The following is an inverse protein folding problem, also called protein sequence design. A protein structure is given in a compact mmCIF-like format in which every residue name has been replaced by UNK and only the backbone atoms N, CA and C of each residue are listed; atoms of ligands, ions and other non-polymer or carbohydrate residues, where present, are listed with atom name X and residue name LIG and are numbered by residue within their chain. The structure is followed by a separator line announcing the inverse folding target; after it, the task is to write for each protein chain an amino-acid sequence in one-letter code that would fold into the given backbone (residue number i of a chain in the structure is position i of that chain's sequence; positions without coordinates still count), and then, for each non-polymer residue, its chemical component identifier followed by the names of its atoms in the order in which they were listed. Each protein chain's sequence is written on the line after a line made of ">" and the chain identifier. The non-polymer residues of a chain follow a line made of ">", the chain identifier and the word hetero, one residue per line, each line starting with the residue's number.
data_IF_100540712225
#
_entry.id   IF_100540712225
#
_cell.length_a   1.000
_cell.length_b   1.000
_cell.length_c   1.000
_cell.angle_alpha   90.00
_cell.angle_beta   90.00
_cell.angle_gamma   90.00
#
_symmetry.space_group_name_H-M   'P 1'
#
loop_
_entity.id
_entity.type
_entity.pdbx_description
1 polymer ?
#
# COMPACT_ATOMS: atom_id res chain seq x y z
N UNK A 1 -13.06 -14.56 -3.32
CA UNK A 1 -12.49 -15.20 -2.10
C UNK A 1 -11.10 -15.25 -2.46
N UNK A 2 -10.19 -14.54 -2.30
CA UNK A 2 -8.51 -14.49 -2.18
C UNK A 2 -8.01 -15.21 -1.27
N UNK A 3 -8.62 -15.69 -0.23
CA UNK A 3 -7.77 -16.35 0.85
C UNK A 3 -7.89 -18.21 0.23
N UNK A 4 -7.01 -19.20 0.17
CA UNK A 4 -6.94 -20.43 0.12
C UNK A 4 -6.32 -20.99 1.65
N UNK A 5 -6.56 -22.31 1.87
CA UNK A 5 -6.41 -23.08 2.81
C UNK A 5 -5.87 -24.52 2.39
N UNK A 6 -5.20 -25.27 3.40
CA UNK A 6 -4.85 -26.77 3.18
C UNK A 6 -5.25 -26.97 4.17
N UNK A 7 -5.73 -28.21 4.97
CA UNK A 7 -5.15 -29.07 5.96
C UNK A 7 -5.62 -31.01 6.11
N UNK A 8 -4.13 -31.33 5.78
CA UNK A 8 -3.94 -32.52 5.14
C UNK A 8 -3.10 -33.41 6.23
N UNK A 9 -3.14 -34.57 6.46
CA UNK A 9 -1.97 -35.38 7.48
C UNK A 9 -0.73 -34.89 7.11
N UNK A 10 -0.56 -34.05 8.60
CA UNK A 10 1.01 -33.15 8.80
C UNK A 10 1.32 -31.71 8.33
N UNK A 11 0.59 -31.62 7.19
CA UNK A 11 0.32 -30.09 6.44
C UNK A 11 -0.64 -29.55 6.59
N UNK A 12 -0.76 -28.14 7.55
CA UNK A 12 -1.73 -27.15 7.29
C UNK A 12 -1.11 -26.04 6.78
N UNK A 13 -1.86 -25.21 6.11
CA UNK A 13 -1.48 -23.71 5.03
C UNK A 13 -2.38 -23.19 5.25
N UNK A 14 -2.32 -21.24 5.27
CA UNK A 14 -3.44 -20.54 4.99
C UNK A 14 -2.55 -19.68 4.75
N UNK A 15 -3.12 -19.03 3.30
CA UNK A 15 -2.54 -18.02 2.44
C UNK A 15 -3.62 -16.96 2.01
N UNK A 16 -3.66 -15.40 2.18
CA UNK A 16 -4.41 -14.55 1.90
C UNK A 16 -3.67 -13.97 0.53
N UNK A 17 -4.81 -13.78 -0.37
CA UNK A 17 -4.21 -13.46 -1.62
C UNK A 17 -4.59 -11.80 -2.00
N UNK A 18 -3.57 -11.14 -2.69
CA UNK A 18 -3.48 -9.41 -3.16
C UNK A 18 -2.93 -9.44 -4.46
N UNK A 19 -4.02 -7.95 -4.83
CA UNK A 19 -3.99 -8.12 -6.61
C UNK A 19 -4.71 -7.91 -7.27
N UNK A 20 -6.22 -7.55 -6.55
CA UNK A 20 -7.39 -8.04 -7.30
C UNK A 20 -7.73 -9.06 -7.45
N UNK A 21 -9.44 -9.53 -7.39
CA UNK A 21 -9.93 -10.74 -7.31
C UNK A 21 -9.18 -11.65 -7.66
N UNK A 22 -8.77 -11.99 -9.67
CA UNK A 22 -8.43 -12.78 -10.11
C UNK A 22 -7.00 -13.28 -10.06
N UNK A 23 -6.29 -12.06 -9.79
CA UNK A 23 -4.61 -12.39 -9.83
C UNK A 23 -4.28 -12.79 -8.20
N UNK A 24 -5.20 -12.59 -7.18
CA UNK A 24 -4.78 -12.95 -5.35
C UNK A 24 -5.58 -14.41 -5.69
N UNK A 25 -7.05 -15.02 -5.90
CA UNK A 25 -7.15 -16.10 -5.80
C UNK A 25 -6.36 -17.13 -6.45
N UNK A 26 -5.74 -16.40 -7.55
CA UNK A 26 -4.21 -17.39 -8.62
C UNK A 26 -3.13 -17.36 -7.51
N UNK A 27 -3.11 -16.37 -6.96
CA UNK A 27 -1.61 -16.41 -5.83
C UNK A 27 -2.00 -17.35 -5.03
N UNK A 28 -2.86 -16.89 -4.07
CA UNK A 28 -2.84 -17.86 -2.86
C UNK A 28 -2.71 -19.29 -3.47
N UNK A 29 -4.27 -19.85 -4.19
CA UNK A 29 -3.85 -21.24 -4.73
C UNK A 29 -2.54 -21.54 -4.71
N UNK A 30 -2.09 -21.22 -5.94
CA UNK A 30 -0.92 -21.74 -6.56
C UNK A 30 0.72 -22.27 -5.43
N UNK A 31 0.21 -20.83 -4.38
CA UNK A 31 1.04 -20.98 -3.80
C UNK A 31 1.04 -21.69 -2.31
N UNK A 32 -0.10 -22.44 -2.09
CA UNK A 32 -0.28 -23.44 -1.09
C UNK A 32 -0.45 -24.49 -2.11
N UNK A 33 -0.79 -25.46 -3.28
CA UNK A 33 -0.40 -26.19 -4.15
C UNK A 33 0.85 -26.34 -4.63
N UNK A 34 1.58 -25.62 -4.79
CA UNK A 34 3.44 -25.58 -4.52
C UNK A 34 3.73 -26.19 -3.79
N UNK A 35 3.29 -25.62 -1.97
CA UNK A 35 4.37 -26.12 -1.20
C UNK A 35 3.54 -27.58 -0.76
N UNK A 36 2.36 -27.55 -1.33
CA UNK A 36 1.64 -28.91 -0.85
C UNK A 36 2.97 -30.26 -1.98
N UNK A 37 3.05 -29.97 -2.60
CA UNK A 37 3.73 -30.99 -4.11
C UNK A 37 5.56 -30.90 -3.32
N UNK A 38 5.96 -30.22 -2.86
CA UNK A 38 7.54 -30.10 -2.81
C UNK A 38 7.41 -30.16 -0.94
N UNK A 39 6.93 -30.00 -0.45
CA UNK A 39 6.39 -30.55 0.98
C UNK A 39 6.73 -32.85 0.95
N UNK A 40 8.00 -32.84 1.67
CA UNK A 40 7.71 -34.27 1.83
C UNK A 40 8.08 -34.86 3.20
N UNK A 41 7.42 -34.35 4.01
CA UNK A 41 7.76 -34.12 5.37
C UNK A 41 9.27 -34.54 6.40
N UNK A 42 10.52 -33.90 5.32
CA UNK A 42 11.84 -34.31 5.30
C UNK A 42 12.23 -33.07 6.16
N UNK A 43 11.88 -32.13 6.72
CA UNK A 43 12.45 -30.84 7.71
C UNK A 43 11.77 -29.44 7.75
N UNK A 44 11.65 -28.67 8.35
CA UNK A 44 12.04 -27.33 8.57
C UNK A 44 12.21 -26.73 7.24
N UNK A 45 13.66 -26.93 7.30
CA UNK A 45 14.64 -25.96 5.82
C UNK A 45 13.88 -26.69 4.27
N UNK A 46 13.07 -27.79 4.16
CA UNK A 46 11.90 -28.48 3.24
C UNK A 46 11.43 -27.09 3.26
N UNK A 47 11.05 -27.05 3.84
CA UNK A 47 9.18 -26.43 4.21
C UNK A 47 9.63 -24.71 4.05
N UNK A 48 10.72 -24.53 4.32
CA UNK A 48 11.48 -23.15 4.16
C UNK A 48 11.48 -22.89 2.23
N UNK A 49 12.74 -24.02 1.39
CA UNK A 49 12.69 -24.67 0.17
C UNK A 49 11.17 -24.51 -0.60
N UNK A 50 10.20 -24.78 -0.01
CA UNK A 50 8.81 -25.12 -0.94
C UNK A 50 8.07 -23.61 -0.79
N UNK A 51 8.13 -22.90 0.13
CA UNK A 51 7.96 -21.29 0.26
C UNK A 51 8.53 -20.95 -0.91
N UNK A 52 9.72 -20.52 -0.55
CA UNK A 52 10.75 -20.27 -1.91
C UNK A 52 10.15 -19.82 -2.85
N UNK A 53 10.27 -21.84 -3.29
CA UNK A 53 10.34 -22.59 -4.68
C UNK A 53 8.49 -21.55 -5.05
N UNK A 54 7.63 -21.62 -4.27
CA UNK A 54 6.28 -20.85 -4.43
C UNK A 54 6.37 -19.39 -5.03
N UNK A 55 6.98 -18.85 -4.41
CA UNK A 55 7.41 -17.40 -4.70
C UNK A 55 8.03 -17.04 -5.76
N UNK A 56 9.04 -18.14 -6.42
CA UNK A 56 9.92 -18.01 -7.99
C UNK A 56 8.89 -18.33 -8.78
N UNK A 57 7.58 -19.58 -8.63
CA UNK A 57 6.76 -19.96 -9.71
C UNK A 57 5.88 -18.38 -9.35
N UNK A 58 5.36 -17.67 -8.24
CA UNK A 58 4.17 -16.63 -8.31
C UNK A 58 5.27 -15.61 -9.53
N UNK A 59 6.19 -15.31 -8.84
CA UNK A 59 7.20 -13.95 -9.86
C UNK A 59 7.14 -14.17 -11.38
N UNK A 60 7.77 -15.53 -11.84
CA UNK A 60 7.65 -15.77 -13.10
C UNK A 60 6.43 -16.07 -13.51
N UNK A 61 5.00 -16.15 -12.92
CA UNK A 61 4.12 -16.28 -13.67
C UNK A 61 3.11 -14.91 -13.37
N UNK A 62 3.52 -13.92 -12.80
CA UNK A 62 3.21 -12.27 -12.86
C UNK A 62 4.07 -12.37 -13.72
N UNK A 63 5.05 -12.22 -13.96
CA UNK A 63 5.69 -12.15 -15.61
C UNK A 63 5.06 -12.06 -16.46
N UNK A 64 5.11 -13.18 -16.77
CA UNK A 64 4.46 -14.28 -18.01
C UNK A 64 3.05 -13.80 -18.46
N UNK A 65 2.33 -13.24 -17.24
CA UNK A 65 1.09 -12.86 -17.74
C UNK A 65 0.47 -11.87 -17.03
N UNK A 66 0.00 -11.11 -18.35
CA UNK A 66 -0.09 -9.23 -17.71
C UNK A 66 -1.42 -9.34 -17.13
N UNK A 67 -2.22 -10.27 -16.60
CA UNK A 67 -3.89 -9.98 -16.37
C UNK A 67 -3.36 -10.69 -14.89
N UNK A 68 -2.37 -11.21 -14.46
CA UNK A 68 -1.60 -12.09 -13.48
C UNK A 68 -0.63 -10.71 -12.23
N UNK A 69 -0.55 -9.54 -13.07
CA UNK A 69 0.88 -8.49 -12.77
C UNK A 69 0.40 -8.10 -11.72
N UNK A 70 1.49 -8.03 -10.51
CA UNK A 70 1.56 -7.63 -9.21
C UNK A 70 0.71 -8.65 -8.16
N UNK A 71 0.20 -9.88 -8.95
CA UNK A 71 -0.14 -10.85 -7.53
C UNK A 71 0.87 -11.36 -6.64
N UNK A 72 -0.03 -11.44 -5.65
CA UNK A 72 0.98 -11.49 -4.51
C UNK A 72 0.00 -12.40 -3.79
N UNK A 73 0.61 -13.01 -2.31
CA UNK A 73 0.12 -13.86 -1.07
C UNK A 73 0.57 -13.65 0.10
N UNK A 74 -0.36 -13.51 0.98
CA UNK A 74 0.66 -14.32 2.29
C UNK A 74 0.66 -15.86 2.49
N UNK A 75 1.60 -16.64 3.17
CA UNK A 75 1.50 -17.49 3.32
C UNK A 75 1.91 -17.81 5.25
N UNK A 76 0.86 -18.38 5.94
CA UNK A 76 1.02 -18.91 7.11
C UNK A 76 1.24 -20.44 7.06
N UNK A 77 2.29 -21.16 7.51
CA UNK A 77 2.55 -22.87 7.41
C UNK A 77 2.66 -23.48 8.58
N UNK A 78 1.83 -24.59 9.07
CA UNK A 78 2.73 -25.28 10.18
C UNK A 78 2.75 -27.00 9.47
N UNK A 79 3.82 -27.61 9.76
CA UNK A 79 3.80 -29.26 9.33
C UNK A 79 4.70 -30.05 10.60
N UNK A 80 4.12 -31.39 10.29
CA UNK A 80 4.90 -32.45 11.61
C UNK A 80 5.99 -33.05 10.40
N UNK A 81 7.39 -32.47 11.38
CA UNK A 81 8.81 -32.61 11.41
C UNK A 81 9.27 -33.53 11.84
N UNK A 82 10.54 -34.14 10.89
CA UNK A 82 11.60 -34.93 11.96
C UNK A 82 12.57 -33.77 11.81
N UNK A 83 12.76 -33.55 13.36
CA UNK A 83 14.11 -33.19 13.49
C UNK A 83 14.90 -34.16 14.54
N UNK A 84 15.92 -34.65 13.62
CA UNK A 84 17.52 -35.33 14.10
C UNK A 84 16.68 -36.75 15.64
N UNK A 85 15.71 -37.07 14.64
CA UNK A 85 14.84 -38.72 15.25
C UNK A 85 13.44 -37.98 15.66
N UNK A 86 12.76 -37.19 16.08
CA UNK A 86 11.83 -36.89 16.68
C UNK A 86 11.10 -35.72 16.08
N UNK A 87 9.94 -35.91 16.70
CA UNK A 87 8.54 -35.40 16.03
C UNK A 87 8.91 -34.07 16.52
N UNK A 88 8.57 -33.18 15.84
CA UNK A 88 8.71 -31.58 15.67
C UNK A 88 7.74 -30.63 14.88
N UNK A 89 7.31 -29.49 15.30
CA UNK A 89 5.98 -28.76 14.62
C UNK A 89 6.98 -27.72 13.66
N UNK A 90 7.05 -27.78 12.02
CA UNK A 90 7.82 -26.74 11.56
C UNK A 90 6.86 -25.94 11.61
N UNK A 91 7.10 -24.50 11.91
CA UNK A 91 5.86 -23.49 11.41
C UNK A 91 6.93 -22.53 10.17
N UNK A 92 6.17 -22.25 9.68
CA UNK A 92 6.75 -20.87 8.50
C UNK A 92 5.78 -19.82 7.99
N UNK A 93 6.19 -18.63 7.93
CA UNK A 93 5.45 -17.33 8.09
C UNK A 93 6.30 -16.42 6.79
N UNK A 94 5.08 -15.97 6.16
CA UNK A 94 5.48 -14.90 5.23
C UNK A 94 4.33 -13.93 4.85
N UNK A 95 4.16 -12.90 5.64
CA UNK A 95 2.99 -11.86 5.80
C UNK A 95 2.54 -11.72 7.07
N UNK A 96 1.45 -11.81 7.10
CA UNK A 96 0.64 -10.92 8.08
C UNK A 96 -0.69 -11.94 8.54
N UNK A 97 -0.79 -13.04 8.26
CA UNK A 97 -1.46 -14.13 8.25
C UNK A 97 -0.40 -14.50 10.09
N UNK A 98 -1.53 -14.98 10.41
CA UNK A 98 -0.83 -15.58 11.89
C UNK A 98 -1.16 -17.25 12.43
N UNK A 99 -0.21 -17.57 13.10
CA UNK A 99 -0.34 -18.79 13.83
C UNK A 99 -0.02 -18.61 15.11
N UNK A 100 -1.52 -19.08 16.29
CA UNK A 100 -1.10 -18.82 17.80
C UNK A 100 -1.13 -20.59 17.89
N UNK A 101 -0.44 -20.65 19.50
CA UNK A 101 -0.69 -21.17 20.17
C UNK A 101 -1.59 -21.35 21.70
N UNK A 102 -2.54 -22.71 21.80
CA UNK A 102 -2.95 -22.23 23.16
C UNK A 102 -2.61 -23.18 23.56
N UNK A 103 -1.78 -23.15 24.58
CA UNK A 103 -1.24 -23.88 25.91
C UNK A 103 -1.14 -23.86 27.16
N UNK A 104 -2.01 -24.88 28.28
CA UNK A 104 -2.29 -24.54 29.59
C UNK A 104 -2.88 -23.55 29.69
N UNK A 105 -3.99 -23.16 28.63
CA UNK A 105 -5.25 -21.77 28.42
C UNK A 105 -4.76 -20.99 28.14
N UNK A 106 -3.48 -20.47 27.99
CA UNK A 106 -3.09 -19.19 27.71
C UNK A 106 -2.33 -19.30 25.75
N UNK A 107 -3.41 -18.02 25.24
CA UNK A 107 -2.97 -17.89 23.81
C UNK A 107 -2.18 -17.08 23.51
N UNK A 108 -1.23 -17.75 22.99
CA UNK A 108 0.34 -16.89 22.42
C UNK A 108 0.27 -16.87 20.86
N UNK A 109 0.34 -15.62 20.58
CA UNK A 109 0.61 -15.36 18.87
C UNK A 109 1.99 -16.05 18.74
N UNK A 110 2.43 -16.96 17.75
CA UNK A 110 3.92 -16.87 17.59
C UNK A 110 5.01 -16.81 16.32
N UNK A 111 4.20 -16.32 15.47
CA UNK A 111 4.40 -15.73 14.27
C UNK A 111 4.50 -14.12 14.63
N UNK A 112 5.18 -13.90 13.72
CA UNK A 112 5.32 -12.24 13.83
C UNK A 112 5.34 -11.42 12.15
N UNK A 113 4.25 -10.69 12.20
CA UNK A 113 3.64 -9.93 11.38
C UNK A 113 4.38 -8.93 10.72
N UNK A 114 4.33 -9.70 9.32
CA UNK A 114 5.30 -8.45 8.16
C UNK A 114 4.18 -7.17 7.55
N UNK A 115 3.91 -6.76 8.16
CA UNK A 115 3.03 -5.12 8.06
C UNK A 115 4.09 -3.90 8.52
N UNK A 116 3.59 -2.95 8.30
CA UNK A 116 4.48 -1.78 8.13
C UNK A 116 4.06 -1.41 9.72
N UNK A 117 2.88 -1.63 10.30
CA UNK A 117 2.09 -1.20 11.72
C UNK A 117 2.89 -2.39 12.44
N UNK A 118 3.50 -3.40 12.31
CA UNK A 118 3.98 -4.63 13.30
C UNK A 118 5.54 -3.99 13.27
N UNK A 119 6.37 -3.23 11.96
CA UNK A 119 7.09 -2.77 12.17
C UNK A 119 7.57 -1.75 13.04
N UNK A 120 6.44 -0.77 13.10
CA UNK A 120 6.44 0.52 13.36
C UNK A 120 6.15 0.31 15.37
N UNK A 121 5.53 -0.10 15.54
CA UNK A 121 5.44 -1.07 17.05
C UNK A 121 6.74 -1.51 17.35
N UNK A 122 7.08 -2.43 16.73
CA UNK A 122 8.52 -3.09 16.84
C UNK A 122 9.37 -2.24 17.31
N UNK A 123 9.57 -1.37 16.61
CA UNK A 123 10.42 0.15 16.82
C UNK A 123 9.67 1.26 18.16
N UNK A 124 9.02 0.77 18.90
CA UNK A 124 8.32 1.80 19.82
C UNK A 124 7.68 3.21 18.79
N UNK A 125 7.78 3.53 17.61
CA UNK A 125 6.94 4.08 17.45
C UNK A 125 5.47 4.68 16.96
N UNK A 126 5.00 3.67 17.70
CA UNK A 126 3.23 3.49 17.79
C UNK A 126 3.03 1.82 19.21
N UNK A 127 2.14 2.92 19.23
CA UNK A 127 1.44 1.49 20.29
C UNK A 127 0.30 0.50 19.29
N UNK A 128 0.14 -0.03 19.85
CA UNK A 128 -0.23 -1.31 20.07
C UNK A 128 -1.73 -0.91 19.82
N UNK A 129 -2.07 -0.40 20.57
CA UNK A 129 -3.39 0.87 19.90
C UNK A 129 -3.61 1.63 18.79
N UNK A 130 -2.55 2.13 18.63
CA UNK A 130 -2.88 3.21 17.51
C UNK A 130 -2.24 2.01 16.86
N UNK A 131 -1.33 1.05 15.96
CA UNK A 131 -1.36 0.37 15.48
C UNK A 131 -2.96 -0.28 14.81
N UNK A 132 -3.70 -0.48 15.70
CA UNK A 132 -4.92 -1.19 15.16
C UNK A 132 -5.50 -0.54 14.74
N UNK A 133 -5.85 1.17 14.83
CA UNK A 133 -6.72 2.19 14.01
C UNK A 133 -5.98 2.35 12.75
N UNK A 134 -4.54 2.31 12.98
CA UNK A 134 -3.25 2.87 11.76
C UNK A 134 -4.16 3.12 10.37
N UNK A 135 -4.02 3.88 9.35
CA UNK A 135 -4.28 3.89 8.29
C UNK A 135 -3.76 2.81 7.07
N UNK A 136 -2.36 2.49 7.28
CA UNK A 136 -1.83 2.41 7.05
C UNK A 136 -1.69 0.47 7.49
N UNK A 137 -2.75 0.64 7.94
CA UNK A 137 -2.43 -1.24 9.21
C UNK A 137 -2.34 -2.28 7.87
N UNK A 138 -2.96 -2.12 6.94
CA UNK A 138 -2.75 -3.38 5.45
C UNK A 138 -1.58 -3.18 4.62
N UNK A 139 -0.92 -2.43 5.11
CA UNK A 139 0.56 -2.19 4.21
C UNK A 139 1.51 -3.49 4.49
N UNK A 140 1.49 -4.56 3.55
CA UNK A 140 2.51 -5.49 4.30
C UNK A 140 3.57 -5.40 3.93
N UNK A 141 5.17 -5.42 4.46
CA UNK A 141 6.34 -5.24 4.44
C UNK A 141 6.95 -6.48 3.77
N UNK A 142 6.56 -7.30 3.77
CA UNK A 142 6.92 -9.02 3.20
C UNK A 142 5.65 -9.40 2.67
N UNK A 143 5.46 -10.02 1.67
CA UNK A 143 4.52 -11.00 0.94
C UNK A 143 5.37 -11.73 -0.30
N UNK A 144 4.39 -12.89 -0.57
CA UNK A 144 5.23 -14.01 -2.20
C UNK A 144 4.43 -13.33 -3.14
N UNK A 145 5.28 -13.35 -4.36
CA UNK A 145 5.04 -13.12 -5.44
C UNK A 145 5.13 -11.64 -6.26
N UNK A 146 6.28 -10.55 -4.68
CA UNK A 146 6.21 -9.17 -5.26
C UNK A 146 7.91 -9.37 -5.31
N UNK A 147 8.46 -9.87 -4.83
CA UNK A 147 10.02 -10.03 -4.57
C UNK A 147 10.62 -11.37 -5.33
N UNK A 148 11.97 -10.82 -6.27
CA UNK A 148 12.04 -12.14 -6.75
C UNK A 148 12.48 -13.56 -5.72
N UNK A 149 13.33 -12.92 -4.63
CA UNK A 149 13.60 -13.54 -3.42
C UNK A 149 13.03 -13.12 -2.60
N UNK A 150 12.45 -14.03 -1.12
CA UNK A 150 11.70 -13.88 -0.19
C UNK A 150 12.73 -14.35 1.12
N UNK A 151 12.73 -13.50 2.35
CA UNK A 151 12.76 -14.18 3.83
C UNK A 151 11.92 -14.79 4.40
N UNK A 152 11.77 -16.25 4.47
CA UNK A 152 10.81 -17.02 4.76
C UNK A 152 11.14 -17.10 6.43
N UNK A 153 10.30 -16.63 7.41
CA UNK A 153 10.51 -16.78 8.57
C UNK A 153 10.10 -17.77 9.51
N UNK A 154 10.61 -18.42 10.21
CA UNK A 154 10.63 -20.44 10.55
C UNK A 154 10.94 -20.69 11.87
N UNK A 155 10.20 -21.31 12.48
CA UNK A 155 10.06 -21.84 14.00
C UNK A 155 10.12 -23.02 14.28
N UNK A 156 10.65 -24.08 14.82
CA UNK A 156 10.78 -25.34 15.40
C UNK A 156 10.04 -25.53 16.78
N UNK A 157 8.82 -25.77 16.93
CA UNK A 157 8.29 -26.25 18.54
C UNK A 157 8.23 -28.13 18.68
N UNK A 158 8.29 -27.78 19.79
CA UNK A 158 8.29 -29.32 20.61
C UNK A 158 6.49 -29.47 20.61
N UNK A 159 5.75 -30.26 20.47
CA UNK A 159 4.34 -30.11 20.46
C UNK A 159 4.34 -30.98 21.39
N UNK A 160 3.39 -30.54 22.22
CA UNK A 160 2.98 -31.36 23.67
C UNK A 160 1.35 -31.58 23.67
N UNK A 161 0.88 -32.86 23.87
CA UNK A 161 -0.58 -33.29 24.07
C UNK A 161 -1.32 -32.43 24.48
N UNK A 162 -2.69 -31.85 24.31
CA UNK A 162 -3.28 -31.11 23.96
C UNK A 162 -3.06 -29.59 24.00
N UNK A 163 -1.63 -29.31 23.22
CA UNK A 163 -1.63 -28.36 22.73
C UNK A 163 -2.59 -27.83 21.13
N UNK A 164 -3.31 -26.54 21.50
CA UNK A 164 -4.15 -26.36 20.07
C UNK A 164 -3.40 -25.37 19.72
N UNK A 165 -3.42 -25.51 17.93
CA UNK A 165 -2.76 -24.46 17.04
C UNK A 165 -4.14 -23.89 16.56
N UNK A 166 -3.87 -22.31 16.25
CA UNK A 166 -4.76 -21.41 15.13
C UNK A 166 -3.92 -21.12 13.91
N UNK A 167 -4.48 -21.58 12.96
CA UNK A 167 -3.69 -20.48 12.04
C UNK A 167 -4.94 -19.85 11.17
N UNK A 168 -4.86 -18.35 10.85
CA UNK A 168 -5.14 -17.69 9.72
C UNK A 168 -4.84 -16.63 9.56
N UNK A 169 -6.32 -16.26 8.25
CA UNK A 169 -6.06 -14.50 8.09
C UNK A 169 -6.22 -13.96 8.31
N UNK A 170 -6.34 -12.63 8.14
CA UNK A 170 -6.09 -11.06 8.79
C UNK A 170 -7.80 -10.84 9.12
N UNK A 171 -8.44 -11.67 7.84
CA UNK A 171 -10.39 -11.40 8.41
C UNK A 171 -10.95 -11.81 9.99
N UNK A 172 -9.97 -12.74 10.32
CA UNK A 172 -10.24 -13.24 11.37
C UNK A 172 -10.05 -12.51 12.60
N UNK A 173 -8.95 -11.84 12.88
CA UNK A 173 -8.16 -11.54 13.78
C UNK A 173 -8.30 -9.78 13.87
N UNK A 174 -8.52 -9.49 13.02
CA UNK A 174 -9.34 -7.50 12.55
C UNK A 174 -10.82 -7.68 13.28
N UNK A 175 -11.46 -8.46 13.44
CA UNK A 175 -13.10 -8.86 13.42
C UNK A 175 -13.29 -8.97 15.07
N UNK A 176 -12.43 -10.30 15.71
CA UNK A 176 -12.63 -10.82 16.57
C UNK A 176 -10.97 -10.89 17.64
N UNK A 177 -11.51 -10.00 18.80
CA UNK A 177 -10.13 -9.85 19.97
C UNK A 177 -9.77 -11.06 20.39
N UNK A 178 -8.41 -10.93 20.52
CA UNK A 178 -7.68 -12.14 21.20
C UNK A 178 -8.31 -12.90 22.22
N UNK A 179 -9.01 -12.26 23.44
CA UNK A 179 -9.95 -12.94 24.32
C UNK A 179 -10.74 -13.48 24.01
N UNK A 180 -11.30 -13.51 23.00
CA UNK A 180 -12.37 -14.06 22.35
C UNK A 180 -11.97 -15.25 21.67
N UNK A 181 -11.05 -15.11 20.77
CA UNK A 181 -10.31 -16.24 20.22
C UNK A 181 -10.18 -17.09 21.23
N UNK A 182 -9.09 -17.12 21.77
CA UNK A 182 -8.97 -17.76 23.65
C UNK A 182 -10.30 -18.61 24.35
N UNK A 183 -11.16 -17.30 24.33
CA UNK A 183 -12.07 -18.47 25.13
C UNK A 183 -12.86 -19.09 24.37
N UNK A 184 -12.68 -19.01 23.16
CA UNK A 184 -13.39 -19.72 22.12
C UNK A 184 -12.60 -21.34 21.46
N UNK A 185 -11.69 -21.23 21.65
CA UNK A 185 -10.80 -22.70 21.42
C UNK A 185 -10.65 -22.95 22.93
N UNK A 186 -10.89 -22.96 24.01
CA UNK A 186 -10.72 -23.36 25.09
C UNK A 186 -12.08 -23.99 25.44
N UNK A 187 -13.08 -23.50 25.09
CA UNK A 187 -14.62 -23.71 25.41
C UNK A 187 -15.37 -24.76 24.34
N UNK A 188 -14.95 -25.03 23.17
CA UNK A 188 -15.12 -25.63 22.23
C UNK A 188 -14.11 -27.09 21.89
N UNK A 189 -14.56 -28.35 22.60
CA UNK A 189 -13.79 -29.72 22.35
C UNK A 189 -13.19 -29.69 20.50
N UNK A 190 -14.45 -30.17 19.88
CA UNK A 190 -13.99 -30.37 18.52
C UNK A 190 -13.31 -28.98 17.76
N UNK A 191 -12.20 -29.40 16.88
CA UNK A 191 -11.46 -27.89 16.01
C UNK A 191 -12.36 -27.38 15.42
N UNK A 192 -13.30 -27.99 14.40
CA UNK A 192 -14.33 -28.11 13.46
C UNK A 192 -15.56 -27.26 14.00
N UNK A 193 -15.68 -27.54 15.47
CA UNK A 193 -16.64 -26.32 16.31
C UNK A 193 -16.12 -25.18 15.88
N UNK A 194 -15.24 -25.33 16.99
CA UNK A 194 -14.12 -23.99 17.24
C UNK A 194 -13.86 -23.10 15.54
N UNK A 195 -13.31 -23.65 14.86
CA UNK A 195 -13.05 -23.21 13.84
C UNK A 195 -14.72 -22.40 13.03
N UNK A 196 -15.82 -22.89 12.96
CA UNK A 196 -17.28 -22.53 12.51
C UNK A 196 -17.47 -21.40 13.53
N UNK A 197 -17.37 -21.66 15.03
CA UNK A 197 -17.60 -20.68 15.80
C UNK A 197 -16.85 -19.11 15.58
N UNK A 198 -15.50 -19.45 15.41
CA UNK A 198 -14.41 -18.06 14.75
C UNK A 198 -14.74 -17.58 13.80
N UNK A 199 -15.30 -18.11 12.57
CA UNK A 199 -15.52 -17.81 11.58
C UNK A 199 -17.23 -17.36 11.30
N UNK A 200 -18.15 -17.32 12.10
CA UNK A 200 -19.35 -17.06 12.75
C UNK A 200 -18.86 -15.60 13.46
N UNK A 201 -18.27 -15.49 14.53
CA UNK A 201 -18.05 -14.76 15.32
C UNK A 201 -17.23 -13.59 14.41
N UNK A 202 -16.42 -13.87 13.83
CA UNK A 202 -15.94 -12.70 12.42
C UNK A 202 -16.74 -12.12 11.71
N UNK A 203 -18.06 -13.02 11.26
CA UNK A 203 -18.78 -12.27 10.79
C UNK A 203 -19.44 -11.58 11.06
N UNK A 204 -20.21 -11.88 12.28
CA UNK A 204 -20.84 -10.74 13.57
C UNK A 204 -20.11 -9.57 13.61
N UNK A 205 -18.96 -9.36 13.83
CA UNK A 205 -17.83 -8.58 13.89
C UNK A 205 -17.53 -7.55 13.05
N UNK A 206 -18.25 -7.43 11.92
CA UNK A 206 -18.52 -7.32 10.62
C UNK A 206 -18.36 -7.59 9.73
N UNK A 207 -17.43 -8.96 9.17
CA UNK A 207 -16.77 -9.28 8.39
C UNK A 207 -16.32 -8.80 6.74
N UNK A 208 -15.20 -7.99 7.33
CA UNK A 208 -15.06 -6.78 6.14
C UNK A 208 -14.13 -7.53 4.71
N UNK A 209 -13.46 -8.28 5.48
CA UNK A 209 -12.34 -9.26 4.94
C UNK A 209 -12.91 -10.92 4.83
N UNK A 210 -12.52 -12.00 3.80
CA UNK A 210 -12.15 -13.29 3.41
C UNK A 210 -11.64 -13.34 4.93
N UNK A 211 -12.44 -14.61 5.47
CA UNK A 211 -12.22 -15.35 6.54
C UNK A 211 -11.92 -16.65 6.25
N UNK A 212 -10.49 -17.18 6.57
CA UNK A 212 -10.15 -18.52 6.90
C UNK A 212 -9.18 -18.24 8.21
N UNK A 213 -9.33 -19.65 8.62
CA UNK A 213 -9.23 -20.59 9.82
C UNK A 213 -8.45 -21.85 9.77
N UNK A 214 -7.75 -22.36 10.45
CA UNK A 214 -7.57 -24.08 10.36
C UNK A 214 -6.96 -23.86 11.90
N UNK A 215 -7.80 -25.00 12.51
CA UNK A 215 -7.60 -25.30 14.62
C UNK A 215 -6.74 -26.71 14.16
N UNK A 216 -5.78 -27.31 14.75
CA UNK A 216 -4.94 -28.23 14.61
C UNK A 216 -4.56 -28.80 16.00
N UNK A 217 -5.35 -29.75 16.66
CA UNK A 217 -5.04 -30.48 17.85
C UNK A 217 -3.86 -31.25 18.24
N UNK A 218 -3.20 -30.97 18.94
CA UNK A 218 -2.17 -32.10 19.18
C UNK A 218 -2.97 -33.35 19.91
N UNK A 219 -3.14 -34.37 19.51
CA UNK A 219 -3.39 -35.93 20.21
C UNK A 219 -2.29 -36.77 20.80
N UNK A 220 -2.28 -37.69 21.82
CA UNK A 220 -1.26 -38.91 21.26
C UNK A 220 -1.41 -39.88 20.80
N UNK A 221 -0.72 -40.69 19.55
CA UNK A 221 -1.13 -41.58 18.86
C UNK A 221 -0.25 -42.86 19.66
N UNK A 222 -1.13 -43.17 20.76
CA UNK A 222 -0.60 -44.49 21.20
C UNK A 222 1.56 -44.23 21.42
N UNK A 223 1.51 -43.24 22.43
CA UNK A 223 2.64 -43.40 23.72
C UNK A 223 4.26 -43.76 23.43
N UNK A 224 3.91 -42.23 22.80
CA UNK A 224 5.49 -41.33 23.48
C UNK A 224 5.07 -40.57 24.39
N UNK A 225 6.03 -40.45 25.33
CA UNK A 225 6.28 -39.90 26.33
C UNK A 225 5.82 -38.45 26.89
N UNK A 226 5.46 -38.70 27.92
CA UNK A 226 4.69 -37.10 28.57
C UNK A 226 5.21 -36.05 29.11
N UNK A 227 6.83 -36.63 29.64
CA UNK A 227 7.36 -36.11 30.55
C UNK A 227 8.85 -35.51 30.20
N UNK A 228 8.31 -34.10 29.59
CA UNK A 228 9.12 -33.01 29.42
C UNK A 228 9.11 -32.04 30.16
N UNK A 229 9.91 -31.06 31.01
CA UNK A 229 9.79 -29.70 31.53
C UNK A 229 9.30 -28.59 30.32
N UNK A 230 8.78 -27.54 31.08
CA UNK A 230 7.65 -26.37 30.00
C UNK A 230 8.78 -25.48 29.52
N UNK A 231 9.93 -25.32 29.83
CA UNK A 231 11.11 -24.27 29.32
C UNK A 231 11.90 -24.53 28.18
N UNK A 232 11.34 -23.41 27.40
CA UNK A 232 12.13 -23.95 26.01
C UNK A 232 11.45 -24.42 25.12
N UNK A 233 10.07 -24.45 24.51
CA UNK A 233 9.28 -25.02 23.26
C UNK A 233 9.83 -24.62 22.27
N UNK A 234 10.03 -23.13 21.79
CA UNK A 234 10.47 -23.68 20.88
C UNK A 234 12.37 -23.73 21.04
N UNK A 235 12.40 -24.43 19.82
CA UNK A 235 13.73 -25.05 19.74
C UNK A 235 15.08 -23.99 18.71
N UNK A 236 14.21 -23.48 17.53
CA UNK A 236 14.68 -22.77 16.69
C UNK A 236 13.81 -21.80 16.44
N UNK A 237 14.13 -20.40 16.06
CA UNK A 237 13.53 -19.19 15.33
C UNK A 237 14.66 -18.78 14.11
N UNK A 238 14.20 -18.74 12.76
CA UNK A 238 14.93 -17.84 11.84
C UNK A 238 14.19 -16.61 11.35
N UNK A 239 14.05 -15.59 12.14
CA UNK A 239 13.30 -14.39 11.59
C UNK A 239 14.35 -13.43 10.80
N UNK A 240 13.91 -13.22 9.87
CA UNK A 240 15.19 -12.56 8.51
C UNK A 240 14.60 -11.04 8.96
N UNK A 241 15.09 -9.96 9.79
CA UNK A 241 14.33 -9.66 10.48
C UNK A 241 14.42 -7.81 9.55
N UNK A 242 13.16 -6.95 9.64
CA UNK A 242 12.81 -6.02 8.62
C UNK A 242 13.85 -5.01 8.25
N UNK A 243 13.81 -4.67 6.88
CA UNK A 243 14.38 -4.05 5.83
C UNK A 243 13.84 -2.21 6.84
N UNK A 244 14.95 -1.80 7.02
CA UNK A 244 15.28 -0.30 7.51
C UNK A 244 14.13 0.54 6.91
N UNK A 245 13.30 0.55 7.35
CA UNK A 245 12.56 2.34 6.49
C UNK A 245 13.40 3.08 7.34
N UNK A 246 14.14 3.87 6.20
CA UNK A 246 15.03 4.83 6.20
C UNK A 246 14.20 6.07 6.42
N UNK A 247 14.11 7.10 7.32
CA UNK A 247 13.46 8.24 7.85
C UNK A 247 14.39 9.29 6.84
N UNK A 248 13.63 10.29 6.68
CA UNK A 248 13.89 11.25 5.33
C UNK A 248 15.12 12.26 6.69
N UNK A 249 16.16 12.37 6.21
CA UNK A 249 16.91 13.20 7.09
C UNK A 249 16.23 14.02 7.73
N UNK A 250 16.23 14.37 9.30
CA UNK A 250 16.48 15.70 9.89
C UNK A 250 17.70 15.62 10.52
N UNK A 251 18.56 16.60 9.66
CA UNK A 251 20.02 17.39 10.57
C UNK A 251 19.29 17.92 11.31
N UNK A 252 19.74 17.55 12.69
CA UNK A 252 20.21 18.26 13.72
C UNK A 252 21.61 17.66 14.47
N UNK A 253 22.35 18.69 14.62
CA UNK A 253 23.45 18.68 15.13
C UNK A 253 23.32 18.70 16.94
N UNK A 254 24.47 17.74 17.69
CA UNK A 254 25.30 18.25 18.21
C UNK A 254 26.03 17.00 19.70
N UNK A 255 27.44 17.62 19.89
CA UNK A 255 27.62 16.75 21.02
C UNK A 255 27.62 15.24 21.61
N UNK A 256 28.15 14.37 21.71
CA UNK A 256 29.82 15.24 22.93
C UNK A 256 30.32 13.55 23.64
N UNK A 257 31.20 13.34 23.38
CA UNK A 257 32.00 11.81 24.16
C UNK A 257 31.40 11.98 25.59
N UNK A 258 30.92 10.62 25.75
CA UNK A 258 31.86 9.75 27.03
C UNK A 258 32.02 8.46 26.77
N UNK A 259 33.25 7.49 27.80
CA UNK A 259 33.83 6.60 27.66
C UNK A 259 32.57 5.31 27.93
N UNK A 260 32.86 4.20 27.84
CA UNK A 260 33.25 3.26 28.56
C UNK A 260 33.70 1.82 27.82
N UNK A 261 34.82 1.01 28.26
CA UNK A 261 35.63 0.04 28.11
C UNK A 261 35.24 -1.07 28.66
N UNK A 262 34.49 -2.39 27.56
CA UNK A 262 34.59 -3.45 28.45
C UNK A 262 34.70 -4.89 27.29
N UNK A 263 35.46 -5.71 27.62
CA UNK A 263 36.36 -6.46 26.54
C UNK A 263 36.78 -7.32 25.69
N UNK A 264 37.80 -7.86 25.03
CA UNK A 264 37.47 -8.50 23.53
C UNK A 264 37.59 -9.51 23.68
N UNK A 265 36.57 -9.88 22.94
CA UNK A 265 36.13 -11.87 22.48
C UNK A 265 37.14 -11.64 20.89
N UNK A 266 37.93 -12.43 20.87
CA UNK A 266 38.17 -12.50 19.55
C UNK A 266 37.14 -13.62 18.55
N UNK A 267 36.82 -12.84 17.69
CA UNK A 267 36.00 -13.44 16.41
C UNK A 267 36.42 -13.19 15.35
N UNK A 268 36.86 -14.20 14.50
CA UNK A 268 37.28 -13.88 13.15
C UNK A 268 36.36 -13.33 12.51
N UNK A 269 37.16 -12.23 11.31
CA UNK A 269 36.48 -11.76 10.60
C UNK A 269 36.11 -12.50 9.22
N UNK A 270 34.93 -12.41 9.28
CA UNK A 270 34.43 -12.84 7.54
C UNK A 270 33.64 -11.22 7.28
N UNK A 271 34.44 -10.78 6.25
CA UNK A 271 33.89 -9.53 5.69
C UNK A 271 33.05 -10.29 4.83
N UNK A 272 31.79 -9.87 4.78
CA UNK A 272 30.22 -9.87 3.98
C UNK A 272 30.76 -8.69 2.75
N UNK A 273 31.61 -8.96 1.88
CA UNK A 273 31.77 -8.63 0.28
C UNK A 273 30.21 -8.43 0.10
N UNK A 274 29.42 -7.29 -0.10
CA UNK A 274 28.59 -6.73 -0.79
C UNK A 274 28.72 -6.86 -2.61
N UNK A 275 28.08 -7.62 -2.76
CA UNK A 275 27.75 -8.02 -4.14
C UNK A 275 26.68 -6.88 -5.25
N UNK A 276 26.95 -5.64 -4.42
CA UNK A 276 26.60 -4.46 -5.24
C UNK A 276 27.41 -4.63 -6.63
N UNK A 277 26.53 -5.05 -8.01
CA UNK A 277 27.63 -5.60 -9.23
C UNK A 277 27.22 -3.97 -9.41
N UNK A 278 28.08 -3.60 -10.15
CA UNK A 278 27.71 -1.77 -10.77
C UNK A 278 26.62 -2.09 -12.41
N UNK A 279 26.31 -2.92 -12.44
CA UNK A 279 24.98 -3.21 -13.35
C UNK A 279 23.30 -3.12 -12.44
N UNK A 280 23.74 -3.30 -11.06
CA UNK A 280 22.44 -2.71 -10.40
C UNK A 280 22.68 -1.41 -10.37
N UNK A 281 23.21 -0.68 -9.58
CA UNK A 281 23.31 0.59 -9.36
C UNK A 281 23.22 1.56 -11.00
N UNK A 282 23.60 1.30 -12.64
CA UNK A 282 23.36 1.60 -13.82
C UNK A 282 21.82 1.40 -13.86
N UNK A 283 21.15 -0.03 -13.94
CA UNK A 283 20.23 -0.02 -13.48
C UNK A 283 19.04 1.05 -13.27
N UNK A 284 19.51 1.14 -11.47
CA UNK A 284 18.80 2.20 -11.09
C UNK A 284 19.02 3.57 -11.22
N UNK A 285 20.19 3.60 -12.03
CA UNK A 285 20.43 5.45 -12.47
C UNK A 285 19.38 5.21 -13.79
N UNK A 286 19.44 4.75 -14.74
CA UNK A 286 18.89 4.81 -15.59
C UNK A 286 17.20 4.69 -15.23
N UNK A 287 17.26 4.17 -14.51
CA UNK A 287 15.55 4.47 -14.32
C UNK A 287 15.22 5.57 -13.43
N UNK A 288 16.01 6.23 -12.82
CA UNK A 288 15.90 8.03 -12.14
C UNK A 288 16.15 8.42 -13.17
N UNK A 289 16.99 8.55 -14.14
CA UNK A 289 17.43 9.59 -15.57
C UNK A 289 15.76 9.47 -16.24
N UNK A 290 15.13 8.54 -16.63
CA UNK A 290 14.14 8.64 -17.32
C UNK A 290 12.83 8.96 -16.75
N UNK A 291 12.53 8.72 -15.31
CA UNK A 291 11.82 9.52 -14.08
C UNK A 291 11.93 10.96 -14.25
N UNK A 292 12.88 11.40 -14.44
CA UNK A 292 13.64 13.05 -13.99
C UNK A 292 13.55 13.75 -15.53
N UNK A 293 13.33 12.79 -16.85
CA UNK A 293 13.25 13.51 -17.84
C UNK A 293 11.87 13.37 -18.20
N UNK A 294 11.10 12.53 -17.50
CA UNK A 294 9.34 12.83 -17.99
C UNK A 294 9.28 14.07 -17.11
N UNK A 295 9.55 13.77 -16.04
CA UNK A 295 8.71 14.77 -14.87
C UNK A 295 9.75 16.09 -15.71
N UNK A 296 10.69 16.47 -15.93
CA UNK A 296 10.95 17.60 -16.64
C UNK A 296 10.47 18.30 -18.31
N UNK A 297 10.23 16.85 -19.07
CA UNK A 297 8.92 17.42 -20.08
C UNK A 297 7.91 17.36 -19.44
N UNK A 298 7.00 17.01 -18.78
CA UNK A 298 5.81 17.27 -18.08
C UNK A 298 5.94 19.05 -17.50
N UNK A 299 6.96 19.32 -16.74
CA UNK A 299 7.30 20.69 -16.38
C UNK A 299 7.90 21.97 -17.12
N UNK A 300 8.27 21.29 -18.31
CA UNK A 300 9.17 22.37 -19.45
C UNK A 300 7.39 22.60 -20.71
N UNK A 301 6.69 21.62 -20.82
CA UNK A 301 5.48 21.75 -21.56
C UNK A 301 4.01 22.47 -20.75
N UNK A 302 4.25 22.43 -19.93
CA UNK A 302 3.38 23.38 -18.62
C UNK A 302 3.80 24.81 -18.57
N UNK A 303 5.13 25.12 -18.12
CA UNK A 303 5.71 26.49 -18.16
C UNK A 303 6.08 26.91 -19.23
N UNK A 304 5.51 26.19 -20.82
CA UNK A 304 6.01 27.07 -21.54
C UNK A 304 4.65 27.35 -22.48
N UNK A 305 3.66 27.45 -21.76
CA UNK A 305 2.47 27.92 -22.41
C UNK A 305 2.25 29.25 -21.77
N UNK A 306 1.26 29.96 -22.57
CA UNK A 306 0.65 31.20 -22.05
C UNK A 306 -0.65 31.49 -21.58
N UNK A 307 -0.92 32.33 -20.97
CA UNK A 307 -2.78 32.41 -20.84
C UNK A 307 -2.77 33.66 -20.27
N UNK A 308 -4.18 34.37 -20.53
CA UNK A 308 -4.80 35.78 -20.58
C UNK A 308 -5.89 35.59 -19.42
N UNK A 309 -5.61 36.10 -18.26
CA UNK A 309 -5.89 36.23 -16.87
C UNK A 309 -6.66 37.54 -16.47
N UNK A 310 -6.97 37.55 -15.29
CA UNK A 310 -7.47 38.25 -14.35
C UNK A 310 -6.11 38.87 -13.65
N UNK A 311 -5.12 39.64 -13.05
CA UNK A 311 -4.76 40.39 -12.02
C UNK A 311 -5.76 41.72 -10.92
N UNK A 312 -5.88 41.10 -10.13
CA UNK A 312 -6.85 42.56 -9.15
C UNK A 312 -7.87 43.13 -10.53
N UNK A 313 -8.34 44.01 -10.52
CA UNK A 313 -8.78 45.17 -11.61
C UNK A 313 -8.60 45.01 -13.28
N UNK A 314 -7.60 44.23 -13.79
CA UNK A 314 -6.90 44.61 -15.15
C UNK A 314 -6.91 42.72 -15.49
N UNK A 315 -6.81 42.93 -17.31
CA UNK A 315 -6.45 42.10 -17.58
C UNK A 315 -5.05 41.70 -17.52
N UNK A 316 -4.62 40.61 -17.07
CA UNK A 316 -2.87 40.17 -17.47
C UNK A 316 -2.77 39.20 -18.36
N UNK A 317 -1.51 39.46 -18.55
CA UNK A 317 -0.92 38.18 -19.00
C UNK A 317 -0.19 37.12 -18.41
N UNK A 318 -0.09 36.14 -18.20
CA UNK A 318 1.12 34.77 -17.85
C UNK A 318 1.70 33.72 -17.98
N UNK A 319 2.57 33.35 -18.00
CA UNK A 319 3.50 32.38 -18.41
C UNK A 319 3.07 31.44 -17.78
N UNK A 320 2.84 30.16 -17.90
CA UNK A 320 2.34 29.08 -17.21
C UNK A 320 0.64 28.69 -17.52
N UNK A 321 0.23 28.00 -16.58
CA UNK A 321 -0.76 27.41 -16.69
C UNK A 321 -1.64 27.77 -15.34
N UNK A 322 -3.42 28.35 -16.11
CA UNK A 322 -4.65 28.38 -14.93
C UNK A 322 -4.35 27.73 -14.16
N UNK A 323 -3.86 28.44 -13.09
CA UNK A 323 -3.82 27.34 -11.72
C UNK A 323 -2.39 26.43 -10.85
N UNK A 324 -1.59 27.11 -11.96
CA UNK A 324 -0.62 26.40 -11.42
C UNK A 324 -0.05 24.96 -12.19
N UNK A 325 1.21 24.41 -12.10
CA UNK A 325 1.24 22.88 -12.40
C UNK A 325 2.63 22.61 -11.43
N UNK A 326 1.98 21.64 -10.34
CA UNK A 326 2.52 20.66 -9.94
C UNK A 326 2.97 22.36 -8.38
N UNK A 327 4.16 22.04 -8.13
CA UNK A 327 4.60 23.27 -7.30
C UNK A 327 4.97 24.57 -7.97
N UNK A 328 4.85 24.76 -9.26
CA UNK A 328 5.48 26.28 -10.22
C UNK A 328 3.87 26.73 -9.90
N UNK A 329 3.46 27.95 -9.63
CA UNK A 329 3.08 28.91 -9.76
C UNK A 329 3.47 29.66 -10.91
N UNK A 330 2.58 30.07 -11.57
CA UNK A 330 2.59 30.99 -13.04
C UNK A 330 2.57 32.41 -12.85
N UNK A 331 4.18 32.83 -13.89
CA UNK A 331 4.72 34.22 -13.31
C UNK A 331 3.50 35.28 -14.24
N UNK A 332 3.59 36.31 -12.98
CA UNK A 332 3.02 37.31 -14.17
C UNK A 332 3.83 38.19 -15.05
N UNK A 333 3.55 38.02 -16.57
CA UNK A 333 4.36 38.76 -17.51
C UNK A 333 3.93 40.14 -17.45
N UNK A 334 3.23 40.20 -18.00
CA UNK A 334 2.49 41.85 -18.16
C UNK A 334 0.85 42.23 -18.05
N UNK A 335 0.68 43.35 -17.20
CA UNK A 335 -0.14 43.86 -17.09
C UNK A 335 -0.89 44.74 -18.42
N UNK A 336 -1.86 44.54 -18.56
CA UNK A 336 -2.35 45.28 -19.85
C UNK A 336 -3.76 46.38 -19.54
N UNK A 337 -3.52 47.79 -20.38
CA UNK A 337 -4.19 48.87 -19.37
C UNK A 337 -5.85 48.78 -19.58
N UNK A 338 -6.25 47.34 -20.24
CA UNK A 338 -7.48 47.20 -20.15
C UNK A 338 -8.04 46.87 -18.57
N UNK A 339 -9.10 47.55 -18.49
CA UNK A 339 -9.61 47.34 -16.80
C UNK A 339 -10.75 46.28 -17.62
N UNK A 340 -10.98 44.91 -15.98
CA UNK A 340 -11.97 44.33 -16.02
C UNK A 340 -13.51 44.59 -16.68
N UNK A 341 -13.63 45.89 -15.84
CA UNK A 341 -15.15 46.42 -16.12
C UNK A 341 -15.15 46.90 -17.57
N UNK A 342 -14.04 46.59 -18.47
CA UNK A 342 -14.55 47.38 -19.74
C UNK A 342 -14.43 45.68 -20.66
N UNK A 343 -14.57 44.84 -20.16
CA UNK A 343 -14.25 43.27 -20.65
C UNK A 343 -15.43 43.19 -20.83
N UNK A 344 -15.69 43.00 -22.69
CA UNK A 344 -17.16 42.26 -23.30
C UNK A 344 -17.46 41.21 -22.49
N UNK A 345 -19.21 41.09 -22.02
CA UNK A 345 -20.02 40.20 -21.13
C UNK A 345 -19.52 38.61 -21.54
N UNK A 346 -19.78 38.98 -22.94
CA UNK A 346 -19.74 37.65 -24.03
C UNK A 346 -17.79 36.52 -23.44
N UNK A 347 -17.29 37.29 -23.26
CA UNK A 347 -15.58 36.85 -22.84
C UNK A 347 -15.09 36.87 -21.52
N UNK A 348 -16.16 37.81 -20.39
CA UNK A 348 -15.71 37.66 -18.74
C UNK A 348 -15.32 36.67 -18.33
N UNK A 349 -16.47 35.99 -18.82
CA UNK A 349 -16.10 34.35 -18.15
C UNK A 349 -14.86 33.10 -18.44
N UNK A 350 -14.27 33.34 -19.89
CA UNK A 350 -13.63 32.94 -20.46
C UNK A 350 -12.11 33.18 -19.77
N UNK A 351 -12.14 35.34 -19.96
CA UNK A 351 -10.56 35.58 -19.13
C UNK A 351 -10.58 35.19 -17.72
N UNK A 352 -11.67 35.15 -16.73
CA UNK A 352 -12.03 34.83 -16.03
C UNK A 352 -11.43 33.22 -15.36
N UNK A 353 -11.45 32.24 -16.35
CA UNK A 353 -11.23 31.21 -16.52
C UNK A 353 -9.45 30.58 -16.50
N UNK A 354 -8.97 32.04 -17.89
CA UNK A 354 -7.84 31.92 -18.08
C UNK A 354 -7.94 31.21 -19.11
N UNK A 355 -7.98 32.23 -20.28
CA UNK A 355 -7.72 31.56 -21.73
C UNK A 355 -6.28 31.12 -22.08
N UNK A 356 -5.78 29.97 -22.41
CA UNK A 356 -4.35 29.47 -22.70
C UNK A 356 -4.10 30.22 -24.33
N UNK A 357 -2.96 30.46 -24.77
CA UNK A 357 -2.24 30.87 -25.53
C UNK A 357 -1.28 30.03 -26.31
N UNK A 358 -0.78 30.17 -27.44
CA UNK A 358 0.40 29.32 -27.74
C UNK A 358 1.55 30.40 -27.58
N UNK A 359 1.59 31.24 -27.46
CA UNK A 359 2.37 32.30 -27.50
C UNK A 359 2.35 33.58 -26.68
N UNK A 360 3.01 34.55 -26.48
CA UNK A 360 2.87 36.02 -25.62
C UNK A 360 2.60 36.98 -26.62
N UNK A 361 2.74 37.04 -27.97
CA UNK A 361 1.89 37.53 -28.95
C UNK A 361 0.57 37.18 -29.68
N UNK A 362 0.41 35.74 -29.19
CA UNK A 362 -1.25 35.21 -29.42
C UNK A 362 -1.86 35.95 -28.33
N UNK A 363 -1.77 35.76 -27.02
CA UNK A 363 -1.98 36.38 -25.81
C UNK A 363 -2.58 38.14 -26.34
N UNK A 364 -1.46 38.84 -26.77
CA UNK A 364 -1.42 40.27 -26.87
C UNK A 364 -1.98 40.27 -28.39
N UNK A 365 -2.58 39.40 -28.88
CA UNK A 365 -3.31 39.64 -29.84
C UNK A 365 -4.69 39.51 -29.18
N UNK A 366 -4.99 38.52 -28.32
CA UNK A 366 -6.27 38.04 -28.04
C UNK A 366 -6.71 39.36 -26.98
N UNK A 367 -5.79 39.72 -26.20
CA UNK A 367 -6.07 41.10 -25.45
C UNK A 367 -6.28 42.13 -26.44
N UNK A 368 -5.93 42.86 -27.58
CA UNK A 368 -5.99 43.76 -28.97
C UNK A 368 -7.62 43.30 -29.37
N UNK A 369 -7.90 42.19 -29.50
CA UNK A 369 -9.30 41.73 -30.08
C UNK A 369 -10.19 42.46 -28.94
N UNK A 370 -10.06 42.06 -27.81
CA UNK A 370 -10.85 41.97 -26.44
C UNK A 370 -11.26 43.63 -26.40
N UNK A 371 -9.88 44.80 -26.64
CA UNK A 371 -10.24 46.32 -26.85
C UNK A 371 -11.31 46.66 -28.19
N UNK A 372 -10.74 45.97 -28.87
CA UNK A 372 -11.62 46.18 -30.16
C UNK A 372 -13.10 46.04 -30.48
N UNK A 373 -13.57 45.12 -29.37
CA UNK A 373 -14.56 44.55 -29.61
C UNK A 373 -15.61 45.39 -28.78
N UNK A 374 -14.72 45.93 -27.47
CA UNK A 374 -14.91 46.93 -26.44
C UNK A 374 -15.71 48.23 -27.06
N UNK A 375 -14.40 48.83 -28.10
CA UNK A 375 -14.89 50.01 -28.79
C UNK A 375 -15.68 49.46 -29.57
N UNK A 376 -16.13 48.64 -30.66
CA UNK A 376 -17.09 48.41 -31.14
C UNK A 376 -18.43 48.46 -30.63
N UNK A 377 -18.79 47.71 -29.30
CA UNK A 377 -19.53 47.98 -28.47
C UNK A 377 -20.30 49.34 -27.99
N UNK A 378 -19.25 49.76 -27.85
CA UNK A 378 -19.49 51.23 -27.51
C UNK A 378 -20.21 52.48 -28.49
N UNK A 379 -19.55 52.09 -29.73
CA UNK A 379 -19.56 53.01 -30.63
C UNK A 379 -21.42 52.70 -31.31
N UNK A 380 -21.31 51.60 -31.22
CA UNK A 380 -23.02 50.89 -31.62
C UNK A 380 -23.77 51.53 -31.06
N UNK A 381 -23.47 51.70 -29.68
CA UNK A 381 -24.75 52.49 -28.43
C UNK A 381 -24.79 53.93 -29.38
N UNK A 382 -23.98 54.45 -29.55
CA UNK A 382 -23.87 55.82 -29.57
C UNK A 382 -24.89 56.26 -30.79
N UNK A 383 -24.80 55.05 -32.18
CA UNK A 383 -25.45 55.57 -33.05
C UNK A 383 -27.17 55.02 -32.91
N UNK A 384 -27.70 54.62 -32.06
CA UNK A 384 -29.19 54.52 -31.46
C UNK A 384 -30.11 55.23 -30.95
N UNK A 385 -29.34 56.76 -30.84
CA UNK A 385 -29.52 57.37 -30.09
C UNK A 385 -30.28 58.96 -30.62
N UNK A 386 -30.23 58.83 -31.85
CA UNK A 386 -31.09 59.92 -33.30
C UNK A 386 -31.97 59.99 -33.65
N UNK A 387 -32.99 58.59 -33.80
CA UNK A 387 -33.84 58.29 -34.87
C UNK A 387 -34.94 58.26 -33.87
N UNK A 388 -35.33 58.93 -33.51
CA UNK A 388 -37.03 58.90 -33.11
C UNK A 388 -37.45 60.47 -32.69
N UNK A 389 -38.20 61.52 -33.56
CA UNK A 389 -39.66 61.89 -33.53
C UNK A 389 -39.89 62.79 -34.53
N UNK A 390 -40.62 62.16 -35.74
CA UNK A 390 -41.03 62.91 -36.75
C UNK A 390 -42.73 61.90 -36.90
N UNK A 391 -43.51 62.27 -36.08
CA UNK A 391 -44.99 61.99 -36.59
C UNK A 391 -46.08 63.04 -36.79
N UNK A 392 -46.35 63.67 -38.23
CA UNK A 392 -47.31 64.28 -38.20
C UNK A 392 -48.70 65.16 -37.03
N UNK A 393 -48.65 66.38 -37.40
CA UNK A 393 -49.92 66.85 -36.47
C UNK A 393 -51.20 66.65 -37.96
N UNK A 394 -52.30 66.73 -37.47
CA UNK A 394 -53.41 66.28 -37.80
C UNK A 394 -54.58 67.56 -37.33
N UNK A 395 -54.44 68.42 -38.43
CA UNK A 395 -55.57 69.96 -38.58
C UNK A 395 -56.84 69.21 -38.07
N UNK A 396 -57.66 70.09 -37.14
CA UNK A 396 -59.29 69.49 -37.31
C UNK A 396 -59.38 71.29 -36.48
N UNK A 397 -60.04 72.18 -37.47
CA UNK A 397 -60.61 73.33 -37.36
C UNK A 397 -62.09 73.09 -37.50
N UNK A 398 -62.51 74.24 -35.81
CA UNK A 398 -63.92 74.50 -35.55
C UNK A 398 -64.81 75.03 -36.44
N UNK A 399 -66.19 74.93 -36.22
CA UNK A 399 -67.27 75.88 -35.64
C UNK A 399 -69.04 75.27 -35.71
N UNK A 400 -69.08 76.44 -34.76
CA UNK A 400 -70.68 77.04 -34.59
C UNK A 400 -71.72 75.94 -34.22
#
# INVERSE_FOLDING_TARGET
>A
NEDFFLAVDGLFIVADGMGGHQAGEVASRLAVETVREEFDSAGTDVLVSAVEKANRELVSRSTDDPDLAGMGTTLCAMALVDIGGRDAVGVVNVGDSRLYLLSEGELRQITEDHSLVATLERQGRITAAEAAVHPQRNILTRALGIDGTVMVDSWEIIPVVGDRYLLCSDGLFNEVDENRISATLRQLADPGEAARELTRLANEGGGRDNITCVVVDVSDDTGRDTDRDVVGRVLSAHTGGDIPIDAPATNSAQSGADQQIKPKVRQAGQTLRSRYTWRVGAFLGALLAIVLFGLGFIVWTGTNTWYVGVEGDSVAIFRGKPGGLLWIDPELSEITALPLADVPAASLAAVTAGVEEPSQSAARRYVANLIEQHDRATSSTSTASTSSTSSMATTTTTVG
#
